data_IF_343665608477
#
_entry.id   IF_343665608477
#
_cell.length_a   1.000
_cell.length_b   1.000
_cell.length_c   1.000
_cell.angle_alpha   90.00
_cell.angle_beta   90.00
_cell.angle_gamma   90.00
#
_symmetry.space_group_name_H-M   'P 1'
#
loop_
_entity.id
_entity.type
_entity.pdbx_description
1 polymer ?
#
# COMPACT_ATOMS: atom_id res chain seq x y z
N UNK A 1 13.03 7.53 -9.26
CA UNK A 1 12.51 6.57 -9.05
C UNK A 1 11.71 6.01 -8.15
N UNK A 2 11.12 4.86 -8.35
CA UNK A 2 9.83 4.34 -7.73
C UNK A 2 9.42 4.32 -6.29
N UNK A 3 8.60 4.76 -5.52
CA UNK A 3 7.77 4.56 -4.76
C UNK A 3 6.60 3.96 -4.35
N UNK A 4 6.95 2.88 -2.73
CA UNK A 4 5.71 1.84 -2.38
C UNK A 4 4.90 3.18 -1.85
N UNK A 5 3.41 3.08 -2.06
CA UNK A 5 2.13 3.69 -1.30
C UNK A 5 2.08 2.89 -0.09
N UNK A 6 2.80 1.60 0.36
CA UNK A 6 2.73 1.19 1.72
C UNK A 6 3.53 1.75 2.33
N UNK A 7 4.04 2.11 3.57
CA UNK A 7 5.06 2.93 4.16
C UNK A 7 4.08 2.51 6.36
N UNK A 8 5.30 2.74 7.01
CA UNK A 8 5.17 2.88 8.17
C UNK A 8 6.62 3.34 8.83
N UNK A 9 6.06 4.35 9.88
CA UNK A 9 7.50 5.08 10.40
C UNK A 9 7.04 5.26 11.95
N UNK A 10 7.86 5.55 12.73
CA UNK A 10 7.61 5.54 14.22
C UNK A 10 9.07 6.37 14.65
N UNK A 11 8.45 7.19 15.32
CA UNK A 11 9.59 8.32 15.81
C UNK A 11 9.00 8.57 17.99
N UNK A 12 10.15 8.74 18.19
CA UNK A 12 9.72 8.89 20.01
C UNK A 12 10.84 10.53 20.16
N UNK A 13 10.18 11.17 21.20
CA UNK A 13 10.60 12.18 22.27
C UNK A 13 10.49 12.30 22.72
N UNK A 14 11.82 12.46 23.79
CA UNK A 14 11.56 12.94 25.24
C UNK A 14 11.43 14.31 25.33
N UNK A 15 10.28 14.62 26.03
CA UNK A 15 10.36 15.89 26.48
C UNK A 15 9.97 15.95 28.25
N UNK A 16 9.74 17.38 28.61
CA UNK A 16 9.93 17.47 30.28
C UNK A 16 8.47 17.01 30.73
N UNK A 17 7.44 16.93 29.39
CA UNK A 17 6.13 16.57 30.10
C UNK A 17 6.06 15.00 29.70
N UNK A 18 6.82 14.16 29.19
CA UNK A 18 6.86 12.49 29.09
C UNK A 18 7.53 12.29 27.83
N UNK A 19 7.34 10.95 27.76
CA UNK A 19 7.96 10.68 26.10
C UNK A 19 6.69 10.69 24.82
N UNK A 20 6.87 11.44 24.39
CA UNK A 20 6.10 11.11 22.92
C UNK A 20 6.56 10.35 21.78
N UNK A 21 5.64 9.36 21.57
CA UNK A 21 5.79 8.68 20.82
C UNK A 21 4.58 8.77 19.31
N UNK A 22 5.13 8.55 18.23
CA UNK A 22 3.98 9.09 17.12
C UNK A 22 4.28 7.67 15.81
N UNK A 23 4.05 7.00 15.86
CA UNK A 23 3.35 5.76 14.78
C UNK A 23 2.70 6.24 13.66
N UNK A 24 3.04 6.09 12.49
CA UNK A 24 3.01 6.57 10.99
C UNK A 24 2.28 5.32 10.13
N UNK A 25 1.59 5.18 10.11
CA UNK A 25 1.04 4.12 8.61
C UNK A 25 0.19 4.57 7.38
N UNK A 26 1.07 4.09 6.32
CA UNK A 26 0.50 4.55 4.82
C UNK A 26 -0.21 3.10 4.10
N UNK A 27 -1.59 3.60 3.31
CA UNK A 27 -1.50 2.46 2.71
C UNK A 27 -2.37 3.31 1.55
N UNK A 28 -2.31 2.12 0.40
CA UNK A 28 -2.93 2.85 -0.58
C UNK A 28 -4.29 3.22 -0.83
N UNK A 29 -4.57 4.41 -1.59
CA UNK A 29 -5.69 5.46 -1.61
C UNK A 29 -5.79 6.64 -2.87
N UNK A 30 -6.76 6.76 -3.51
CA UNK A 30 -6.71 7.57 -4.69
C UNK A 30 -6.34 9.10 -4.48
N UNK A 31 -6.50 9.75 -3.22
CA UNK A 31 -6.44 11.09 -2.36
C UNK A 31 -5.78 10.74 -1.03
N UNK A 32 -4.93 11.71 -0.71
CA UNK A 32 -4.42 11.96 0.56
C UNK A 32 -5.55 12.33 1.76
N UNK A 33 -5.63 11.03 1.99
CA UNK A 33 -6.60 11.19 3.46
C UNK A 33 -5.85 11.18 4.80
N UNK A 34 -5.31 11.77 5.09
CA UNK A 34 -4.85 11.63 7.14
C UNK A 34 -5.28 11.77 8.13
N UNK A 35 -5.53 10.71 9.12
CA UNK A 35 -6.35 10.88 10.14
C UNK A 35 -5.16 10.47 11.57
N UNK A 36 -5.00 11.60 12.38
CA UNK A 36 -4.54 11.11 13.87
C UNK A 36 -5.29 11.13 14.79
N UNK A 37 -5.04 10.02 15.37
CA UNK A 37 -5.80 9.59 16.63
C UNK A 37 -4.82 9.85 17.59
N UNK A 38 -4.91 11.01 18.96
CA UNK A 38 -4.20 11.60 19.68
C UNK A 38 -5.11 11.72 20.87
N UNK A 39 -4.18 11.66 22.24
CA UNK A 39 -4.55 11.56 23.07
C UNK A 39 -5.43 12.81 23.82
N UNK A 40 -6.20 12.64 24.79
CA UNK A 40 -6.94 13.81 25.03
C UNK A 40 -6.23 15.32 25.52
N UNK A 41 -6.99 15.95 25.12
CA UNK A 41 -6.12 17.46 25.05
C UNK A 41 -5.55 17.67 23.70
N UNK A 42 -4.86 17.08 23.03
CA UNK A 42 -4.16 17.52 21.52
C UNK A 42 -5.03 17.64 20.58
N UNK A 43 -6.25 17.41 20.53
CA UNK A 43 -7.22 17.52 19.25
C UNK A 43 -6.47 18.87 18.57
N UNK A 44 -6.28 19.94 19.43
CA UNK A 44 -5.87 21.23 18.82
C UNK A 44 -4.80 21.19 17.67
N UNK A 45 -3.99 20.48 18.22
CA UNK A 45 -2.85 20.11 16.99
C UNK A 45 -2.46 19.35 16.10
N UNK A 46 -4.07 18.45 15.92
CA UNK A 46 -4.03 17.42 14.44
C UNK A 46 -4.16 17.88 13.24
N UNK A 47 -4.50 19.19 12.91
CA UNK A 47 -4.42 20.26 11.79
C UNK A 47 -2.92 20.56 11.28
N UNK A 48 -2.12 20.80 12.68
CA UNK A 48 -1.16 21.07 12.49
C UNK A 48 0.06 19.78 11.90
N UNK A 49 -0.11 19.02 12.77
CA UNK A 49 0.26 17.66 12.12
C UNK A 49 0.25 16.82 11.03
N UNK A 50 -0.94 16.99 10.45
CA UNK A 50 -1.43 16.48 9.18
C UNK A 50 -0.82 17.52 8.42
N UNK A 51 -1.12 18.92 8.26
CA UNK A 51 -0.25 19.83 7.68
C UNK A 51 1.49 19.07 7.42
N UNK A 52 2.24 18.83 8.34
CA UNK A 52 3.48 18.55 8.33
C UNK A 52 4.06 17.07 7.84
N UNK A 53 2.91 16.30 7.86
CA UNK A 53 3.04 15.02 7.28
C UNK A 53 2.84 15.02 6.01
N UNK A 54 2.02 16.44 5.27
CA UNK A 54 1.44 16.17 3.25
C UNK A 54 3.07 16.27 2.72
N UNK A 55 4.36 16.91 3.17
CA UNK A 55 5.51 17.01 2.49
C UNK A 55 5.98 15.27 2.34
N UNK A 56 6.00 14.74 3.48
CA UNK A 56 6.31 12.90 3.60
C UNK A 56 5.56 12.34 3.06
N UNK A 57 4.24 12.64 2.00
CA UNK A 57 2.86 11.61 1.74
C UNK A 57 2.03 12.24 0.80
N UNK A 58 2.28 12.53 -0.39
CA UNK A 58 1.37 13.06 -1.55
C UNK A 58 0.34 12.35 -1.69
N UNK A 59 0.27 11.23 -1.27
CA UNK A 59 -1.19 9.97 -1.90
C UNK A 59 -0.93 9.44 -0.73
N UNK A 60 -2.21 8.66 -0.47
CA UNK A 60 -3.07 7.25 0.32
C UNK A 60 -3.33 7.76 1.42
N UNK A 61 -3.75 6.57 2.22
CA UNK A 61 -4.78 6.87 3.60
C UNK A 61 -3.45 7.18 4.51
N UNK A 62 -3.33 7.91 5.14
CA UNK A 62 -2.31 7.97 6.67
C UNK A 62 -3.12 8.00 7.89
N UNK A 63 -2.81 6.87 8.34
CA UNK A 63 -3.37 6.35 9.89
C UNK A 63 -1.90 7.06 10.70
N UNK A 64 -2.01 7.99 11.83
CA UNK A 64 -1.02 7.92 12.62
C UNK A 64 -1.83 8.09 13.76
N UNK A 65 -1.40 7.64 14.93
CA UNK A 65 -1.28 7.49 16.45
C UNK A 65 -0.14 8.43 17.36
N UNK A 66 -0.99 9.31 18.12
CA UNK A 66 0.24 10.00 19.26
C UNK A 66 -0.46 9.60 20.35
N UNK A 67 0.80 8.77 21.28
CA UNK A 67 0.64 8.78 22.41
C UNK A 67 1.75 9.40 23.71
N UNK A 68 1.61 9.61 24.22
CA UNK A 68 2.48 10.36 25.62
C UNK A 68 1.93 9.32 26.99
N UNK A 69 3.43 8.85 27.29
CA UNK A 69 3.81 8.32 28.30
C UNK A 69 4.53 9.46 29.14
N UNK A 70 4.11 9.09 30.26
CA UNK A 70 4.18 10.05 31.54
C UNK A 70 5.08 9.29 32.86
N UNK A 71 4.95 7.98 32.19
CA UNK A 71 4.89 7.09 33.78
C UNK A 71 6.37 6.94 34.06
N UNK A 72 7.47 7.51 33.26
CA UNK A 72 8.89 7.82 33.25
C UNK A 72 9.40 9.31 34.59
N UNK A 73 8.09 9.80 33.99
CA UNK A 73 8.25 11.30 35.06
C UNK A 73 7.24 11.30 35.91
N UNK A 74 6.53 10.40 36.28
CA UNK A 74 5.67 10.02 37.43
C UNK A 74 6.09 9.92 38.77
N UNK A 75 7.00 10.20 39.30
CA UNK A 75 7.81 10.62 40.49
C UNK A 75 7.05 12.04 41.01
N UNK A 76 6.40 11.74 41.64
CA UNK A 76 5.58 13.14 42.26
C UNK A 76 4.35 13.87 42.04
N UNK A 77 3.37 12.65 42.00
CA UNK A 77 2.05 13.15 41.96
C UNK A 77 1.38 12.58 43.26
N UNK A 78 1.42 13.21 44.20
CA UNK A 78 0.78 12.37 45.29
C UNK A 78 -0.99 12.35 45.05
N UNK A 79 -1.58 11.29 45.19
CA UNK A 79 -3.00 11.61 45.70
C UNK A 79 -3.58 12.90 46.34
N UNK A 80 -4.29 13.27 45.63
CA UNK A 80 -4.43 14.72 46.48
C UNK A 80 -5.90 14.13 47.38
N UNK A 81 -6.22 14.50 48.62
CA UNK A 81 -6.78 14.63 49.37
C UNK A 81 -7.88 15.14 49.66
N UNK A 82 -9.14 15.08 49.10
CA UNK A 82 -10.31 16.32 49.38
C UNK A 82 -10.83 16.36 50.86
N UNK A 83 -10.15 17.50 51.54
CA UNK A 83 -9.94 17.89 52.51
C UNK A 83 -12.17 17.65 53.43
N UNK A 84 -12.35 19.02 52.56
CA UNK A 84 -13.77 19.46 52.75
C UNK A 84 -14.93 18.18 51.94
N UNK A 85 -14.53 17.06 51.37
CA UNK A 85 -15.66 15.76 51.32
C UNK A 85 -15.23 15.16 52.92
N UNK A 86 -14.14 15.22 53.23
CA UNK A 86 -13.50 14.26 54.44
C UNK A 86 -14.31 14.69 55.49
N UNK A 87 -14.31 15.94 55.67
CA UNK A 87 -14.99 16.89 56.61
C UNK A 87 -16.09 16.63 56.84
N UNK A 88 -17.35 16.67 55.35
CA UNK A 88 -18.28 16.28 55.50
C UNK A 88 -18.81 14.93 55.43
N UNK A 89 -18.13 13.75 55.10
CA UNK A 89 -17.95 12.66 55.71
C UNK A 89 -18.32 12.01 57.37
N UNK A 90 -16.98 12.77 57.75
CA UNK A 90 -16.76 12.54 59.30
C UNK A 90 -17.84 13.29 59.98
N UNK A 91 -18.84 14.14 59.32
CA UNK A 91 -19.79 14.89 60.03
C UNK A 91 -21.03 14.33 60.21
N UNK A 92 -21.24 13.70 59.10
CA UNK A 92 -22.28 12.79 58.49
C UNK A 92 -22.57 11.84 59.15
N UNK A 93 -21.63 11.22 59.78
CA UNK A 93 -20.80 9.81 60.37
C UNK A 93 -21.50 10.38 61.88
N UNK A 94 -20.84 11.35 62.50
CA UNK A 94 -21.29 11.93 63.80
C UNK A 94 -22.20 12.10 64.28
N UNK A 95 -23.31 12.56 62.72
CA UNK A 95 -24.76 12.67 63.05
C UNK A 95 -25.52 11.69 63.04
N UNK A 96 -25.00 10.22 62.25
CA UNK A 96 -25.91 8.99 62.30
C UNK A 96 -25.20 8.59 63.36
N UNK A 97 -24.13 8.83 64.57
CA UNK A 97 -23.79 7.89 65.30
C UNK A 97 -24.83 8.52 66.43
N UNK A 98 -25.26 9.61 66.22
CA UNK A 98 -25.87 10.27 67.50
C UNK A 98 -27.70 10.19 67.70
N UNK A 99 -27.73 10.04 66.33
CA UNK A 99 -29.11 10.20 65.95
C UNK A 99 -29.59 8.55 66.15
N UNK A 100 -28.88 7.41 65.95
CA UNK A 100 -29.30 5.67 65.89
C UNK A 100 -28.55 5.08 67.40
N UNK A 101 -28.11 5.59 67.86
CA UNK A 101 -26.90 5.45 69.14
C UNK A 101 -26.16 4.10 69.06
N UNK A 102 -25.28 4.13 68.05
CA UNK A 102 -24.17 3.45 67.21
C UNK A 102 -23.11 3.66 68.11
N UNK A 103 -22.27 2.48 68.80
CA UNK A 103 -21.28 2.46 69.73
C UNK A 103 -20.01 2.79 68.16
N UNK A 104 -19.28 3.90 68.79
CA UNK A 104 -17.73 3.63 67.85
C UNK A 104 -18.16 4.88 67.71
N UNK A 105 -16.31 5.31 67.05
CA UNK A 105 -15.89 6.87 66.75
C UNK A 105 -15.44 6.55 65.23
N UNK A 106 -15.66 7.81 64.30
CA UNK A 106 -15.28 7.95 63.29
C UNK A 106 -14.04 8.15 63.01
N UNK A 107 -13.58 6.75 62.72
CA UNK A 107 -11.69 6.63 62.34
C UNK A 107 -11.71 6.57 61.05
N UNK A 108 -10.01 6.65 60.99
CA UNK A 108 -9.37 6.55 59.46
C UNK A 108 -9.95 5.63 58.88
N UNK A 109 -10.08 4.32 59.12
CA UNK A 109 -10.60 3.47 58.14
C UNK A 109 -11.39 2.84 57.97
N UNK A 110 -12.59 4.08 58.27
CA UNK A 110 -14.14 4.18 58.15
C UNK A 110 -13.70 5.38 57.34
N UNK A 111 -13.15 6.36 57.04
CA UNK A 111 -13.14 7.61 55.74
C UNK A 111 -12.56 6.55 54.93
N UNK A 112 -11.48 6.15 55.22
CA UNK A 112 -10.75 5.30 54.07
C UNK A 112 -11.45 4.53 52.98
N UNK A 113 -12.75 4.23 53.40
CA UNK A 113 -13.70 3.57 52.27
C UNK A 113 -14.59 4.81 52.14
N UNK A 114 -14.52 5.77 51.90
CA UNK A 114 -15.07 6.55 50.99
C UNK A 114 -14.08 7.20 49.95
N UNK A 115 -14.26 6.09 49.11
CA UNK A 115 -12.64 6.07 47.92
C UNK A 115 -12.78 7.72 46.82
N UNK A 116 -14.37 8.51 46.63
CA UNK A 116 -14.53 9.81 46.43
C UNK A 116 -13.56 10.73 47.38
N UNK A 117 -12.79 10.41 47.91
CA UNK A 117 -11.89 11.44 49.25
C UNK A 117 -10.69 11.37 48.50
N UNK A 118 -10.50 10.28 47.79
CA UNK A 118 -9.05 10.47 47.43
C UNK A 118 -9.42 10.87 45.72
N UNK A 119 -8.49 11.97 45.64
CA UNK A 119 -8.52 12.67 44.12
C UNK A 119 -7.70 11.93 43.21
N UNK A 120 -8.15 11.80 42.13
CA UNK A 120 -6.91 11.19 41.23
C UNK A 120 -6.12 11.71 40.53
N UNK A 121 -4.58 11.92 41.04
CA UNK A 121 -3.73 13.05 40.58
C UNK A 121 -4.19 13.64 38.98
N UNK A 122 -4.29 14.89 39.71
CA UNK A 122 -4.90 15.95 38.48
C UNK A 122 -3.75 15.96 37.30
N UNK A 123 -3.89 14.76 36.43
CA UNK A 123 -2.93 14.49 35.22
C UNK A 123 -2.84 15.84 34.15
N UNK A 124 -3.59 16.81 34.93
CA UNK A 124 -3.98 18.29 33.53
C UNK A 124 -3.11 19.49 33.90
N UNK A 125 -2.38 19.23 34.98
CA UNK A 125 -1.55 20.17 35.16
C UNK A 125 0.03 19.66 35.13
N UNK A 126 0.46 18.69 34.31
CA UNK A 126 1.72 18.44 33.91
C UNK A 126 1.92 19.31 33.10
N UNK A 127 3.24 19.60 32.80
CA UNK A 127 4.12 20.55 31.62
C UNK A 127 3.19 20.47 29.99
N UNK A 128 2.90 21.71 29.98
CA UNK A 128 2.57 21.67 28.36
C UNK A 128 3.43 21.16 27.79
N UNK A 129 2.67 20.23 26.55
CA UNK A 129 3.09 20.25 25.46
C UNK A 129 3.11 20.92 24.37
N UNK A 130 4.88 21.54 23.78
CA UNK A 130 4.43 22.62 22.79
C UNK A 130 4.26 22.17 21.27
N UNK A 131 3.41 23.01 20.79
CA UNK A 131 3.57 22.86 19.15
C UNK A 131 4.84 21.81 18.56
N UNK A 132 6.17 22.78 18.66
CA UNK A 132 7.32 22.52 18.14
C UNK A 132 7.67 21.14 18.63
N UNK A 133 7.30 20.70 19.37
CA UNK A 133 8.24 19.14 19.48
C UNK A 133 7.08 18.01 19.04
N UNK A 134 5.87 18.52 18.77
CA UNK A 134 5.32 17.34 17.96
C UNK A 134 5.42 17.57 16.27
N UNK A 135 5.54 19.20 16.25
CA UNK A 135 6.45 19.13 14.91
C UNK A 135 7.76 18.58 14.28
N UNK A 136 8.24 18.49 15.12
CA UNK A 136 9.86 17.74 15.12
C UNK A 136 9.52 16.25 15.23
N UNK A 137 8.41 15.56 15.95
CA UNK A 137 8.13 14.02 16.02
C UNK A 137 7.82 14.17 14.52
N UNK A 138 6.57 14.49 14.23
CA UNK A 138 5.86 14.54 12.54
C UNK A 138 7.27 14.50 11.76
N UNK A 139 8.51 15.29 11.72
CA UNK A 139 9.19 15.21 11.10
C UNK A 139 10.09 13.95 10.96
N UNK A 140 10.53 13.33 12.04
CA UNK A 140 11.18 12.61 12.50
C UNK A 140 10.14 11.29 11.58
N UNK A 141 9.20 10.95 11.81
CA UNK A 141 8.41 9.65 11.40
C UNK A 141 8.08 9.80 9.77
N UNK A 142 7.49 11.34 9.21
CA UNK A 142 7.56 11.10 7.97
C UNK A 142 8.68 11.20 7.00
N UNK A 143 10.08 11.35 7.55
CA UNK A 143 10.98 10.89 6.95
C UNK A 143 11.38 9.09 7.21
N UNK A 144 11.02 8.48 8.44
CA UNK A 144 10.90 6.70 8.49
C UNK A 144 10.19 6.20 7.42
N UNK A 145 8.60 7.19 7.17
CA UNK A 145 7.53 6.45 6.25
C UNK A 145 8.27 6.91 4.73
N UNK A 146 9.43 8.10 4.93
CA UNK A 146 9.95 8.11 3.22
C UNK A 146 10.46 6.75 2.69
N UNK A 147 11.79 6.71 4.02
CA UNK A 147 12.47 5.50 4.05
C UNK A 147 12.43 4.76 3.56
N UNK A 148 11.19 3.76 4.42
CA UNK A 148 10.75 2.67 3.77
C UNK A 148 9.66 2.86 2.45
N UNK A 149 8.87 3.21 2.20
CA UNK A 149 8.79 3.49 0.71
C UNK A 149 9.76 3.48 -0.35
N UNK A 150 10.80 4.30 -0.45
CA UNK A 150 11.89 4.19 -1.08
C UNK A 150 12.35 2.80 -1.38
N UNK A 151 12.95 2.22 0.27
CA UNK A 151 13.58 0.74 -0.18
C UNK A 151 12.69 -0.29 0.13
N UNK A 152 11.08 -0.20 -0.30
CA UNK A 152 10.23 -0.57 -0.60
C UNK A 152 9.95 -0.95 -1.80
N UNK A 153 9.91 0.60 -2.49
CA UNK A 153 9.90 0.95 -4.19
C UNK A 153 11.11 0.03 -4.91
N UNK A 154 12.53 0.23 -4.24
CA UNK A 154 13.11 -0.75 -4.61
C UNK A 154 13.36 -1.96 -5.23
N UNK A 155 12.33 -2.74 -3.93
CA UNK A 155 12.35 -4.07 -4.18
C UNK A 155 11.42 -4.42 -4.98
N UNK A 156 10.26 -3.59 -4.99
CA UNK A 156 9.26 -3.57 -6.37
C UNK A 156 9.62 -3.26 -7.83
N UNK A 157 10.98 -2.09 -7.69
CA UNK A 157 11.13 -2.47 -9.19
C UNK A 157 12.12 -3.55 -9.60
N UNK A 158 12.91 -4.53 -8.51
CA UNK A 158 13.38 -5.53 -9.00
C UNK A 158 12.41 -6.73 -9.37
N UNK A 159 11.34 -7.03 -8.51
CA UNK A 159 10.34 -7.96 -8.77
C UNK A 159 9.66 -7.88 -10.10
N UNK A 160 9.53 -6.26 -10.37
CA UNK A 160 8.78 -6.04 -11.73
C UNK A 160 9.64 -6.18 -12.86
N UNK A 161 11.23 -5.92 -12.85
CA UNK A 161 12.05 -6.25 -13.44
C UNK A 161 12.42 -7.76 -13.89
N UNK A 162 12.47 -8.67 -13.18
CA UNK A 162 12.23 -10.21 -13.11
C UNK A 162 11.35 -10.37 -13.75
N UNK A 163 9.72 -10.19 -13.38
CA UNK A 163 8.35 -10.68 -14.41
C UNK A 163 9.03 -10.05 -14.95
N UNK A 164 9.66 -9.09 -15.88
CA UNK A 164 9.37 -8.22 -17.56
C UNK A 164 10.78 -9.50 -18.42
N UNK A 165 11.19 -9.99 -17.38
CA UNK A 165 12.33 -11.16 -18.36
C UNK A 165 11.93 -12.19 -18.05
N UNK A 166 10.98 -12.58 -17.16
CA UNK A 166 9.88 -13.82 -17.55
C UNK A 166 8.99 -14.14 -19.20
N UNK A 167 8.59 -12.51 -19.43
CA UNK A 167 7.67 -12.18 -20.22
C UNK A 167 8.53 -12.42 -21.61
N UNK A 168 9.77 -11.64 -21.18
CA UNK A 168 10.63 -11.42 -22.47
C UNK A 168 10.81 -13.29 -22.68
N UNK A 169 11.61 -13.68 -22.02
CA UNK A 169 12.20 -15.03 -22.62
C UNK A 169 10.79 -16.09 -23.14
N UNK A 170 9.61 -15.83 -22.67
CA UNK A 170 8.42 -16.41 -23.39
C UNK A 170 7.78 -15.69 -25.00
N UNK A 171 8.29 -14.17 -25.00
CA UNK A 171 8.32 -13.83 -26.14
C UNK A 171 9.04 -14.48 -26.93
N UNK A 172 10.39 -14.99 -26.97
CA UNK A 172 11.73 -15.04 -27.37
C UNK A 172 11.32 -16.65 -28.09
N UNK A 173 10.42 -17.38 -27.12
CA UNK A 173 9.69 -18.81 -27.83
C UNK A 173 8.91 -18.90 -28.82
N UNK A 174 8.08 -17.77 -28.44
CA UNK A 174 6.91 -17.32 -29.55
C UNK A 174 7.56 -17.22 -31.01
N UNK A 175 8.68 -16.10 -30.99
CA UNK A 175 9.34 -15.73 -32.09
C UNK A 175 10.00 -16.58 -33.13
N UNK A 176 10.67 -17.46 -31.75
CA UNK A 176 10.91 -18.70 -32.51
C UNK A 176 10.52 -19.92 -33.71
N UNK A 177 8.92 -19.85 -32.77
CA UNK A 177 8.09 -20.51 -33.30
C UNK A 177 7.27 -20.50 -34.52
N UNK A 178 7.11 -18.95 -34.46
CA UNK A 178 6.27 -18.53 -35.26
C UNK A 178 6.64 -18.80 -36.72
N UNK A 179 7.75 -19.04 -37.14
CA UNK A 179 7.76 -19.14 -38.78
C UNK A 179 7.84 -20.09 -39.08
N UNK A 180 8.24 -21.81 -38.06
CA UNK A 180 7.86 -22.97 -38.27
C UNK A 180 6.48 -22.92 -38.40
N UNK A 181 5.18 -22.64 -37.31
CA UNK A 181 3.87 -22.64 -37.43
C UNK A 181 3.52 -22.33 -38.97
N UNK A 182 4.00 -21.33 -39.18
CA UNK A 182 3.25 -20.55 -40.50
C UNK A 182 4.12 -21.76 -41.78
N UNK A 183 4.86 -22.34 -41.50
CA UNK A 183 5.58 -23.38 -42.85
C UNK A 183 4.42 -24.73 -42.53
N UNK A 184 3.96 -25.00 -41.39
CA UNK A 184 3.04 -26.06 -40.57
C UNK A 184 1.62 -26.01 -41.03
N UNK A 185 1.26 -24.99 -40.61
CA UNK A 185 -0.08 -24.62 -41.42
C UNK A 185 -0.32 -24.78 -42.81
N UNK A 186 0.56 -24.15 -43.50
CA UNK A 186 0.85 -24.06 -45.29
C UNK A 186 0.76 -25.21 -45.62
N UNK A 187 1.15 -25.89 -45.50
CA UNK A 187 1.28 -27.38 -45.59
C UNK A 187 0.02 -28.16 -45.17
N UNK A 188 -0.39 -28.11 -43.94
CA UNK A 188 -2.06 -28.48 -43.54
C UNK A 188 -2.75 -28.27 -44.23
N UNK A 189 -2.77 -27.13 -44.83
CA UNK A 189 -3.97 -26.31 -45.97
C UNK A 189 -3.87 -26.84 -47.08
N UNK A 190 -2.33 -26.90 -47.61
CA UNK A 190 -2.00 -28.14 -48.97
C UNK A 190 -2.81 -29.19 -48.55
N UNK A 191 -2.21 -30.05 -47.99
CA UNK A 191 -3.14 -31.21 -47.87
C UNK A 191 -4.65 -31.68 -47.73
N UNK A 192 -5.08 -30.51 -46.93
CA UNK A 192 -6.28 -30.71 -46.72
C UNK A 192 -7.38 -30.01 -48.01
N UNK A 193 -6.59 -29.59 -49.28
CA UNK A 193 -6.98 -28.84 -50.43
C UNK A 193 -7.12 -30.45 -51.33
N UNK A 194 -5.76 -30.76 -51.40
CA UNK A 194 -5.24 -31.60 -52.09
C UNK A 194 -6.85 -32.99 -52.23
N UNK A 195 -6.99 -33.41 -50.87
CA UNK A 195 -7.88 -34.58 -50.15
C UNK A 195 -9.24 -34.07 -50.27
N UNK A 196 -9.78 -32.57 -50.20
CA UNK A 196 -11.01 -32.55 -50.68
C UNK A 196 -11.20 -32.50 -52.53
N UNK A 197 -10.03 -32.25 -53.18
CA UNK A 197 -9.84 -31.54 -54.58
C UNK A 197 -9.69 -33.30 -55.21
N UNK A 198 -10.27 -34.51 -54.51
CA UNK A 198 -9.47 -35.46 -55.16
C UNK A 198 -10.31 -35.98 -56.49
N UNK A 199 -11.04 -35.54 -56.95
CA UNK A 199 -11.37 -35.60 -58.76
C UNK A 199 -11.80 -33.80 -59.19
N UNK A 200 -11.15 -32.95 -58.60
CA UNK A 200 -11.11 -31.76 -59.14
C UNK A 200 -9.98 -31.09 -59.61
N UNK A 201 -9.70 -30.35 -60.54
CA UNK A 201 -8.54 -29.53 -60.98
C UNK A 201 -8.33 -28.26 -59.68
N UNK A 202 -7.11 -28.50 -59.32
CA UNK A 202 -6.67 -26.76 -57.88
C UNK A 202 -6.22 -26.54 -59.12
N UNK A 203 -6.57 -25.10 -58.96
CA UNK A 203 -6.27 -23.81 -59.08
C UNK A 203 -5.07 -23.55 -58.35
N UNK A 204 -4.07 -23.56 -58.65
CA UNK A 204 -2.80 -23.19 -57.71
C UNK A 204 -2.48 -21.88 -57.91
N UNK A 205 -2.72 -20.83 -58.74
CA UNK A 205 -2.83 -19.61 -58.48
C UNK A 205 -3.47 -18.65 -57.38
N UNK A 206 -5.25 -19.77 -57.20
CA UNK A 206 -5.28 -19.19 -56.21
C UNK A 206 -5.58 -19.58 -55.14
N UNK A 207 -4.99 -20.70 -54.92
CA UNK A 207 -4.37 -21.51 -53.81
C UNK A 207 -2.95 -20.67 -52.82
N UNK A 208 -2.22 -20.18 -53.74
CA UNK A 208 -1.29 -19.29 -53.17
C UNK A 208 -1.68 -18.23 -53.10
N UNK A 209 -2.70 -17.23 -53.56
CA UNK A 209 -3.08 -16.11 -52.93
C UNK A 209 -3.93 -16.95 -51.65
N UNK A 210 -4.85 -17.59 -51.76
CA UNK A 210 -5.50 -17.70 -50.27
C UNK A 210 -4.31 -17.66 -48.95
N UNK A 211 -3.29 -18.84 -49.42
CA UNK A 211 -2.30 -18.96 -48.60
C UNK A 211 -1.49 -17.84 -47.97
N UNK A 212 -1.19 -17.01 -48.93
CA UNK A 212 -0.40 -15.21 -48.64
C UNK A 212 -1.90 -14.85 -47.83
N UNK A 213 -2.85 -14.20 -48.40
CA UNK A 213 -3.71 -13.88 -47.19
C UNK A 213 -4.48 -14.03 -46.01
N UNK A 214 -3.88 -15.76 -45.50
CA UNK A 214 -4.47 -16.07 -44.60
C UNK A 214 -2.58 -15.93 -43.64
N UNK A 215 -1.47 -15.95 -43.85
CA UNK A 215 -0.03 -15.89 -43.51
C UNK A 215 -0.08 -14.49 -43.25
N UNK A 216 -0.48 -13.30 -44.03
CA UNK A 216 -0.76 -12.28 -43.67
C UNK A 216 -1.71 -12.10 -42.08
N UNK A 217 -2.79 -12.24 -41.80
CA UNK A 217 -3.72 -12.48 -41.24
C UNK A 217 -2.76 -13.27 -39.64
N UNK A 218 -1.93 -14.48 -39.94
CA UNK A 218 -1.37 -15.13 -38.45
C UNK A 218 0.21 -14.38 -38.45
N UNK A 219 0.47 -13.69 -39.30
CA UNK A 219 1.58 -13.05 -38.57
C UNK A 219 1.56 -12.61 -37.20
N UNK A 220 2.52 -12.26 -36.51
CA UNK A 220 2.94 -11.88 -35.09
C UNK A 220 3.38 -10.86 -34.95
N UNK A 221 4.48 -10.44 -36.23
CA UNK A 221 5.64 -9.77 -35.92
C UNK A 221 5.49 -8.36 -35.35
N UNK A 222 4.61 -7.87 -35.99
CA UNK A 222 4.06 -6.77 -35.63
C UNK A 222 3.83 -6.47 -34.11
N UNK A 223 3.10 -7.65 -33.52
CA UNK A 223 2.68 -7.50 -31.63
C UNK A 223 3.89 -7.60 -31.09
N UNK A 224 4.50 -8.77 -31.69
CA UNK A 224 6.17 -8.97 -30.75
C UNK A 224 6.86 -7.55 -30.76
N UNK A 225 6.84 -7.28 -31.83
CA UNK A 225 7.67 -5.63 -31.73
C UNK A 225 7.02 -4.75 -30.77
N UNK A 226 6.14 -4.46 -31.00
CA UNK A 226 5.17 -3.35 -30.13
C UNK A 226 5.55 -3.86 -28.58
N UNK A 227 4.78 -5.36 -28.49
CA UNK A 227 5.33 -5.41 -27.19
C UNK A 227 6.74 -5.69 -26.60
N UNK A 228 7.70 -5.56 -27.29
CA UNK A 228 8.97 -5.55 -27.11
C UNK A 228 8.97 -4.07 -26.56
N UNK A 229 8.80 -3.39 -27.59
CA UNK A 229 8.97 -1.48 -27.23
C UNK A 229 8.16 -0.87 -25.87
N UNK A 230 6.59 -1.93 -25.57
CA UNK A 230 6.02 -1.51 -24.53
C UNK A 230 6.83 -2.08 -23.38
N UNK A 231 7.53 -3.05 -23.16
CA UNK A 231 8.14 -3.41 -22.06
C UNK A 231 9.84 -2.58 -22.03
N UNK A 232 10.28 -2.02 -23.48
CA UNK A 232 11.27 -0.94 -22.63
C UNK A 232 10.68 0.15 -22.18
N UNK A 233 9.47 0.85 -22.56
CA UNK A 233 8.69 2.04 -22.30
C UNK A 233 8.78 1.74 -20.74
N UNK A 234 8.46 0.69 -20.33
CA UNK A 234 7.69 0.02 -18.93
C UNK A 234 9.15 0.68 -18.01
N UNK A 235 9.99 -0.17 -18.85
CA UNK A 235 11.31 -0.29 -18.14
C UNK A 235 12.44 1.19 -17.75
N UNK A 236 12.06 1.94 -19.01
CA UNK A 236 12.28 3.41 -18.74
C UNK A 236 11.41 4.12 -17.71
N UNK A 237 10.08 3.61 -17.76
CA UNK A 237 9.16 4.47 -16.80
C UNK A 237 9.47 3.70 -15.31
N UNK A 238 10.57 2.64 -14.81
CA UNK A 238 10.66 2.31 -13.48
C UNK A 238 12.19 2.95 -13.21
N UNK A 239 12.71 3.49 -13.95
CA UNK A 239 14.21 4.19 -13.67
C UNK A 239 13.95 5.46 -13.67
N UNK A 240 12.81 6.34 -14.25
CA UNK A 240 13.22 7.44 -14.62
C UNK A 240 12.76 8.44 -13.14
N UNK A 241 12.87 9.89 -13.81
CA UNK A 241 12.98 10.74 -12.49
C UNK A 241 11.54 11.50 -12.60
N UNK A 242 10.78 10.65 -12.60
CA UNK A 242 8.65 11.36 -12.39
C UNK A 242 7.93 12.16 -11.92
N UNK A 243 8.38 13.45 -12.03
CA UNK A 243 7.46 14.41 -10.79
C UNK A 243 5.96 14.16 -10.91
N UNK A 244 5.51 12.98 -12.23
CA UNK A 244 4.00 12.54 -12.25
C UNK A 244 3.54 11.34 -11.78
N UNK A 245 2.75 10.95 -11.25
CA UNK A 245 2.49 9.26 -10.88
C UNK A 245 3.42 8.54 -11.53
N UNK A 246 3.74 7.65 -11.31
CA UNK A 246 4.15 6.63 -12.71
C UNK A 246 3.45 5.75 -12.47
N UNK A 247 2.97 5.25 -11.37
CA UNK A 247 1.71 4.05 -11.59
C UNK A 247 0.74 4.04 -12.53
N UNK A 248 -0.04 5.47 -12.98
CA UNK A 248 -0.84 5.63 -13.88
C UNK A 248 -0.51 5.24 -15.60
N UNK A 249 0.86 5.42 -15.85
CA UNK A 249 2.04 5.45 -17.03
C UNK A 249 2.41 3.92 -16.81
N UNK A 250 2.77 3.05 -15.74
CA UNK A 250 2.74 2.07 -15.95
C UNK A 250 1.26 1.41 -16.22
N UNK A 251 0.72 1.35 -15.04
CA UNK A 251 -1.21 0.99 -15.52
C UNK A 251 -1.29 0.86 -17.36
N UNK A 252 -1.27 2.07 -17.58
CA UNK A 252 -1.32 1.98 -19.27
C UNK A 252 -0.44 0.86 -20.05
N UNK A 253 0.73 1.18 -19.89
CA UNK A 253 1.88 -0.12 -20.36
C UNK A 253 1.18 -1.65 -20.32
N UNK A 254 0.98 -1.40 -19.15
CA UNK A 254 0.09 -3.22 -18.47
C UNK A 254 -1.02 -3.08 -19.41
N UNK A 255 -2.20 -2.39 -19.68
CA UNK A 255 -2.53 -2.42 -20.64
C UNK A 255 -2.71 -2.47 -21.98
N UNK A 256 -1.46 -1.65 -22.61
CA UNK A 256 -1.05 -2.24 -23.84
C UNK A 256 -0.10 -3.42 -24.13
N UNK A 257 0.72 -3.76 -23.06
CA UNK A 257 1.63 -5.33 -23.23
C UNK A 257 0.11 -6.23 -22.87
N UNK A 258 -0.85 -6.45 -22.40
CA UNK A 258 -2.01 -7.50 -22.25
C UNK A 258 -2.79 -7.23 -23.67
N UNK A 259 -3.12 -6.43 -24.16
CA UNK A 259 -3.26 -6.49 -25.68
C UNK A 259 -2.70 -7.00 -26.76
N UNK A 260 -1.55 -6.65 -26.94
CA UNK A 260 -0.50 -7.42 -27.52
C UNK A 260 -0.54 -9.26 -27.44
N UNK A 261 0.09 -9.61 -26.08
CA UNK A 261 -0.60 -10.80 -25.52
C UNK A 261 -1.83 -11.52 -25.77
N UNK A 262 -3.01 -11.04 -26.01
CA UNK A 262 -4.38 -11.17 -26.42
C UNK A 262 -4.34 -11.42 -28.10
N UNK A 263 -3.52 -10.45 -28.33
CA UNK A 263 -3.48 -10.41 -30.28
C UNK A 263 -2.86 -11.39 -30.73
N UNK A 264 -1.85 -11.65 -29.98
CA UNK A 264 -0.40 -13.12 -30.49
C UNK A 264 -1.38 -14.29 -29.95
N UNK A 265 -2.36 -14.15 -28.87
CA UNK A 265 -2.74 -15.35 -28.49
C UNK A 265 -3.92 -16.01 -29.60
N UNK A 266 -4.60 -14.95 -29.72
CA UNK A 266 -5.69 -15.30 -30.99
C UNK A 266 -5.49 -15.68 -32.96
N UNK A 267 -3.96 -15.22 -32.79
CA UNK A 267 -3.20 -15.55 -33.94
C UNK A 267 -2.28 -16.64 -34.18
N UNK A 268 -2.18 -16.79 -32.96
CA UNK A 268 -1.30 -18.14 -32.74
C UNK A 268 -1.89 -19.80 -33.62
N UNK A 269 -3.28 -19.56 -33.17
CA UNK A 269 -3.59 -21.14 -33.66
C UNK A 269 -2.27 -22.00 -33.59
N UNK A 270 -1.68 -22.08 -32.36
CA UNK A 270 -0.83 -23.65 -31.95
C UNK A 270 -0.46 -23.33 -30.42
N UNK A 271 -0.62 -24.82 -30.21
CA UNK A 271 -0.70 -25.35 -28.72
C UNK A 271 0.90 -25.01 -28.00
N UNK A 272 1.80 -24.57 -28.38
CA UNK A 272 2.80 -23.80 -27.47
C UNK A 272 2.82 -22.83 -27.76
N UNK A 273 2.27 -21.85 -28.26
CA UNK A 273 2.47 -20.66 -28.75
C UNK A 273 1.17 -20.03 -27.27
N UNK A 274 0.18 -20.88 -27.27
CA UNK A 274 -1.14 -21.08 -26.65
C UNK A 274 -0.71 -20.78 -24.78
N UNK A 275 0.11 -21.77 -25.02
CA UNK A 275 1.25 -22.34 -23.31
C UNK A 275 1.60 -20.75 -23.24
N UNK A 276 2.65 -20.33 -24.02
CA UNK A 276 3.28 -19.06 -23.65
C UNK A 276 2.42 -18.00 -23.47
N UNK A 277 1.26 -18.08 -24.52
CA UNK A 277 0.11 -16.65 -23.77
C UNK A 277 -0.56 -16.33 -22.59
N UNK A 278 -0.81 -17.41 -22.22
CA UNK A 278 -1.22 -18.18 -20.81
C UNK A 278 -0.27 -17.32 -19.53
N UNK A 279 1.20 -17.99 -20.03
CA UNK A 279 2.13 -17.65 -18.90
C UNK A 279 2.04 -16.07 -19.05
N UNK A 280 2.38 -15.58 -19.90
CA UNK A 280 2.80 -14.23 -20.23
C UNK A 280 1.53 -13.23 -19.73
N UNK A 281 0.45 -13.78 -19.83
CA UNK A 281 -0.90 -13.05 -19.18
C UNK A 281 -1.09 -13.10 -18.22
N UNK A 282 -0.93 -14.37 -17.18
CA UNK A 282 0.01 -14.67 -15.50
C UNK A 282 0.79 -13.41 -15.49
N UNK A 283 1.41 -13.10 -15.87
CA UNK A 283 2.49 -12.26 -15.42
C UNK A 283 2.49 -10.94 -15.40
N UNK A 284 1.65 -10.26 -16.75
CA UNK A 284 1.11 -9.37 -16.75
C UNK A 284 -0.15 -9.18 -15.19
N UNK A 285 -0.92 -9.87 -15.18
CA UNK A 285 -1.71 -9.61 -14.40
C UNK A 285 -1.10 -9.50 -12.77
N UNK A 286 0.05 -10.36 -12.44
CA UNK A 286 0.66 -10.04 -11.28
C UNK A 286 1.56 -8.55 -10.85
N UNK A 287 2.13 -8.52 -12.56
CA UNK A 287 2.52 -6.62 -12.96
C UNK A 287 1.63 -5.90 -12.44
N UNK A 288 0.29 -6.21 -12.95
CA UNK A 288 -0.50 -5.40 -13.11
C UNK A 288 -1.16 -5.09 -11.18
N UNK A 289 -1.18 -6.05 -10.23
CA UNK A 289 -1.10 -5.56 -8.97
C UNK A 289 -0.39 -5.05 -8.11
N UNK A 290 0.91 -5.11 -8.25
CA UNK A 290 1.95 -4.36 -7.84
C UNK A 290 2.07 -3.12 -8.52
N UNK A 291 1.70 -2.80 -9.69
CA UNK A 291 1.60 -1.62 -10.34
C UNK A 291 0.78 -0.57 -9.57
N UNK A 292 -0.64 -1.54 -9.07
CA UNK A 292 -1.32 -0.82 -7.96
C UNK A 292 -0.75 0.19 -6.84
N UNK A 293 -0.13 -0.43 -6.01
CA UNK A 293 1.59 0.15 -5.02
C UNK A 293 2.03 1.01 -5.70
N UNK A 294 2.66 1.21 -6.74
CA UNK A 294 3.56 1.89 -7.18
C UNK A 294 3.35 3.51 -7.26
N UNK A 295 3.93 4.30 -6.44
CA UNK A 295 3.86 5.97 -6.72
C UNK A 295 5.60 6.46 -7.60
#
# INVERSE_FOLDING_TARGET
MIRSMTGFGEAELEIEAGRLRLEVKTVNHRFLNANIKTPSGFDRFEKAMIDALKPWVSRGHVSAYLSLDRSAFAGQVEPGIDIEKAKGYQTALETLKRELDVPGEPDLEMLSRFSDIFRAPDRNQAVSVEEDDLLRLVKKAGSEVRAMREAEGLRLASDLDDRLRAIESWLDDVEQRAPERLSEQRNKLRRAVQELSAQVEVDEDRLAREIAYLAEKWDINEEIVRFRSHIDLFRLALSGDGLEPVGKRLGFLVQEMLREANTVASKANDSKLAQASVAIKEEIERIREQVENVE
#
